data_IF_871405536734
#
_entry.id   IF_871405536734
#
_cell.length_a   1.000
_cell.length_b   1.000
_cell.length_c   1.000
_cell.angle_alpha   90.00
_cell.angle_beta   90.00
_cell.angle_gamma   90.00
#
_symmetry.space_group_name_H-M   'P 1'
#
loop_
_entity.id
_entity.type
_entity.pdbx_description
1 polymer ?
#
# COMPACT_ATOMS: atom_id res chain seq x y z
N UNK A 1 -21.16 -5.54 36.86
CA UNK A 1 -21.01 -4.87 35.77
C UNK A 1 -21.78 -3.67 35.59
N UNK A 2 -20.98 -2.91 34.92
CA UNK A 2 -21.07 -1.48 34.70
C UNK A 2 -21.76 -1.29 33.43
N UNK A 3 -22.76 -1.04 33.17
CA UNK A 3 -24.43 -0.73 32.20
C UNK A 3 -23.66 1.04 32.06
N UNK A 4 -22.99 1.20 30.52
CA UNK A 4 -22.99 2.66 29.99
C UNK A 4 -24.01 2.81 29.06
N UNK A 5 -24.68 3.89 29.24
CA UNK A 5 -25.79 4.32 28.28
C UNK A 5 -25.20 5.14 26.89
N UNK A 6 -25.64 5.16 25.90
CA UNK A 6 -24.97 5.37 24.31
C UNK A 6 -25.57 7.19 24.92
N UNK A 7 -24.72 8.02 24.53
CA UNK A 7 -24.51 9.84 25.00
C UNK A 7 -24.09 9.81 26.09
N UNK A 8 -23.44 9.22 27.03
CA UNK A 8 -23.61 9.41 28.59
C UNK A 8 -22.18 9.43 28.68
N UNK A 9 -22.20 11.16 29.30
CA UNK A 9 -20.59 12.05 29.47
C UNK A 9 -19.91 10.96 30.42
N UNK A 10 -19.03 10.38 30.70
CA UNK A 10 -18.01 9.72 31.19
C UNK A 10 -17.24 10.18 31.81
N UNK A 11 -16.52 11.70 31.44
CA UNK A 11 -15.55 12.14 32.05
C UNK A 11 -15.86 13.84 31.37
N UNK A 12 -15.48 15.18 32.06
CA UNK A 12 -16.00 16.41 31.45
C UNK A 12 -14.38 16.92 31.37
N UNK A 13 -13.96 18.03 30.84
CA UNK A 13 -12.26 18.63 30.75
C UNK A 13 -12.74 19.45 32.06
N UNK A 14 -11.43 19.13 32.76
CA UNK A 14 -11.13 19.28 34.17
C UNK A 14 -11.38 18.43 35.52
N UNK A 15 -12.30 17.24 35.27
CA UNK A 15 -12.43 16.18 36.47
C UNK A 15 -11.22 15.39 36.54
N UNK A 16 -11.04 14.74 37.93
CA UNK A 16 -9.80 14.21 38.17
C UNK A 16 -10.35 12.67 37.21
N UNK A 17 -9.08 11.92 37.04
CA UNK A 17 -9.37 10.90 36.43
C UNK A 17 -9.16 9.45 37.51
N UNK A 18 -10.62 9.33 37.83
CA UNK A 18 -10.13 8.39 38.95
C UNK A 18 -10.13 6.78 38.62
N UNK A 19 -9.63 5.73 39.12
CA UNK A 19 -9.79 4.37 38.67
C UNK A 19 -10.76 3.59 37.84
N UNK A 20 -11.94 3.86 38.29
CA UNK A 20 -13.49 3.50 37.56
C UNK A 20 -13.59 4.00 36.27
N UNK A 21 -12.93 5.63 36.18
CA UNK A 21 -12.86 5.85 35.21
C UNK A 21 -12.20 5.35 33.87
N UNK A 22 -11.05 4.97 34.40
CA UNK A 22 -9.94 4.29 33.59
C UNK A 22 -10.35 2.82 33.11
N UNK A 23 -11.31 1.91 33.85
CA UNK A 23 -11.33 0.92 33.58
C UNK A 23 -12.92 0.98 32.47
N UNK A 24 -13.40 2.24 32.78
CA UNK A 24 -14.71 2.38 32.04
C UNK A 24 -14.11 2.72 30.59
N UNK A 25 -12.85 3.44 30.60
CA UNK A 25 -12.68 3.83 29.08
C UNK A 25 -11.94 2.75 28.85
N UNK A 26 -11.30 1.50 29.22
CA UNK A 26 -10.67 0.69 28.90
C UNK A 26 -11.33 -0.33 28.28
N UNK A 27 -12.82 -0.82 28.92
CA UNK A 27 -13.85 -1.33 28.30
C UNK A 27 -14.36 -1.14 27.45
N UNK A 28 -14.92 0.43 27.49
CA UNK A 28 -15.34 0.94 25.50
C UNK A 28 -14.13 0.81 24.89
N UNK A 29 -13.12 1.17 24.87
CA UNK A 29 -11.83 0.96 24.31
C UNK A 29 -11.91 -0.40 23.86
N UNK A 30 -11.72 -1.52 24.40
CA UNK A 30 -11.74 -3.13 24.23
C UNK A 30 -12.86 -3.36 23.02
N UNK A 31 -13.99 -3.26 23.89
CA UNK A 31 -15.34 -3.56 23.08
C UNK A 31 -15.65 -2.84 21.76
N UNK A 32 -15.33 -1.63 21.66
CA UNK A 32 -15.01 -1.03 20.27
C UNK A 32 -13.96 -1.33 19.02
N UNK A 33 -13.08 -1.79 19.68
CA UNK A 33 -11.84 -1.75 19.30
C UNK A 33 -12.13 -3.59 18.54
N UNK A 34 -12.19 -4.21 19.04
CA UNK A 34 -13.14 -6.10 18.52
C UNK A 34 -13.55 -6.05 17.63
N UNK A 35 -15.04 -5.22 18.04
CA UNK A 35 -16.02 -5.46 16.79
C UNK A 35 -15.96 -4.57 15.39
N UNK A 36 -15.29 -3.28 15.82
CA UNK A 36 -14.25 -2.36 14.37
C UNK A 36 -13.31 -3.54 13.32
N UNK A 37 -12.32 -4.20 14.43
CA UNK A 37 -11.84 -5.12 13.62
C UNK A 37 -12.55 -6.08 12.48
N UNK A 38 -13.08 -6.56 13.46
CA UNK A 38 -14.15 -8.22 12.74
C UNK A 38 -14.78 -6.93 11.23
N UNK A 39 -15.16 -6.40 12.01
CA UNK A 39 -16.09 -5.85 10.65
C UNK A 39 -15.32 -5.26 9.68
N UNK A 40 -14.00 -4.69 10.08
CA UNK A 40 -12.82 -4.54 8.81
C UNK A 40 -12.16 -5.57 8.46
N UNK A 41 -12.21 -6.69 9.21
CA UNK A 41 -12.06 -8.30 8.38
C UNK A 41 -12.60 -8.56 7.40
N UNK A 42 -13.83 -8.70 7.43
CA UNK A 42 -14.88 -9.18 6.24
C UNK A 42 -14.86 -8.12 5.24
N UNK A 43 -14.95 -6.87 5.50
CA UNK A 43 -15.06 -5.62 4.46
C UNK A 43 -13.90 -5.68 3.42
N UNK A 44 -12.76 -5.71 3.82
CA UNK A 44 -11.28 -6.28 3.40
C UNK A 44 -11.58 -7.77 2.61
N UNK A 45 -11.82 -8.70 3.34
CA UNK A 45 -12.10 -10.31 2.56
C UNK A 45 -12.69 -10.21 1.54
N UNK A 46 -14.26 -9.30 1.42
CA UNK A 46 -14.96 -8.92 0.27
C UNK A 46 -14.62 -8.11 -1.09
N UNK A 47 -13.50 -7.36 0.05
CA UNK A 47 -12.89 -6.54 -1.30
C UNK A 47 -12.30 -7.16 -2.45
N UNK A 48 -11.14 -8.09 -1.48
CA UNK A 48 -9.85 -8.37 -1.61
C UNK A 48 -10.58 -9.38 -2.78
N UNK A 49 -11.71 -10.17 -2.19
CA UNK A 49 -12.23 -10.71 -3.41
C UNK A 49 -12.80 -10.75 -4.34
N UNK A 50 -13.47 -9.41 -4.12
CA UNK A 50 -14.01 -9.32 -5.68
C UNK A 50 -13.11 -8.32 -6.18
N UNK A 51 -11.86 -8.26 -5.72
CA UNK A 51 -10.67 -7.72 -6.92
C UNK A 51 -10.51 -8.89 -7.84
N UNK A 52 -10.26 -10.39 -6.71
CA UNK A 52 -9.85 -11.44 -7.64
C UNK A 52 -10.37 -11.58 -8.86
N UNK A 53 -11.31 -11.64 -8.44
CA UNK A 53 -12.86 -12.15 -9.20
C UNK A 53 -12.45 -10.90 -9.97
N UNK A 54 -12.55 -9.74 -10.24
CA UNK A 54 -12.22 -8.62 -11.97
C UNK A 54 -10.62 -9.27 -12.12
N UNK A 55 -10.07 -9.35 -11.30
CA UNK A 55 -8.78 -10.16 -12.23
C UNK A 55 -8.73 -11.64 -12.94
N UNK A 56 -9.64 -12.11 -12.22
CA UNK A 56 -9.86 -13.36 -13.23
C UNK A 56 -10.42 -13.19 -14.37
N UNK A 57 -11.78 -12.10 -15.02
CA UNK A 57 -12.07 -11.80 -15.59
C UNK A 57 -11.66 -11.36 -16.23
N UNK A 58 -10.35 -10.39 -16.29
CA UNK A 58 -9.52 -9.79 -16.85
C UNK A 58 -8.81 -10.45 -17.58
N UNK A 59 -8.04 -11.46 -16.87
CA UNK A 59 -6.80 -12.53 -17.80
C UNK A 59 -8.18 -13.04 -18.40
N UNK A 60 -9.24 -13.85 -18.45
CA UNK A 60 -10.12 -14.37 -19.54
C UNK A 60 -10.47 -13.25 -20.85
N UNK A 61 -11.01 -12.38 -20.72
CA UNK A 61 -11.43 -11.33 -21.75
C UNK A 61 -9.88 -10.43 -22.73
N UNK A 62 -8.52 -10.70 -21.95
CA UNK A 62 -7.59 -10.16 -22.39
C UNK A 62 -7.37 -10.30 -23.47
N UNK A 63 -7.86 -10.87 -24.43
CA UNK A 63 -7.71 -11.33 -26.13
C UNK A 63 -6.18 -10.81 -26.56
N UNK A 64 -5.22 -11.04 -25.94
CA UNK A 64 -3.75 -10.36 -26.30
C UNK A 64 -2.80 -12.14 -26.38
N UNK A 65 -2.30 -11.83 -27.07
CA UNK A 65 -1.22 -13.04 -27.72
C UNK A 65 -0.40 -12.67 -26.58
N UNK A 66 0.09 -13.48 -25.87
CA UNK A 66 0.47 -13.74 -24.97
C UNK A 66 2.26 -13.74 -25.40
N UNK A 67 3.26 -13.20 -24.66
CA UNK A 67 4.77 -13.80 -24.85
C UNK A 67 5.66 -14.78 -24.51
N UNK A 68 4.39 -15.67 -23.26
CA UNK A 68 4.42 -17.12 -22.91
C UNK A 68 3.12 -17.28 -23.68
N UNK A 69 3.47 -18.99 -24.29
CA UNK A 69 2.20 -19.57 -23.84
C UNK A 69 1.63 -19.63 -22.76
N UNK A 70 1.73 -19.42 -21.69
CA UNK A 70 0.78 -19.69 -20.61
C UNK A 70 -1.07 -19.98 -20.76
N UNK A 71 -1.41 -20.50 -20.04
CA UNK A 71 -2.99 -21.03 -19.75
C UNK A 71 -3.45 -19.29 -18.75
N UNK A 72 -4.90 -19.63 -19.48
CA UNK A 72 -5.44 -18.26 -18.70
C UNK A 72 -4.88 -19.08 -16.91
N UNK A 73 -5.20 -20.12 -16.76
CA UNK A 73 -5.21 -20.35 -15.35
C UNK A 73 -4.02 -20.74 -14.50
N UNK A 74 -2.81 -20.66 -15.22
CA UNK A 74 -0.97 -20.38 -15.04
C UNK A 74 -0.65 -18.57 -15.10
N UNK A 75 -1.88 -18.09 -15.44
CA UNK A 75 -1.28 -16.45 -15.96
C UNK A 75 -1.96 -16.12 -14.56
N UNK A 76 -2.91 -16.54 -14.41
CA UNK A 76 -3.84 -16.38 -12.82
C UNK A 76 -3.25 -16.84 -11.58
N UNK A 77 -2.56 -18.22 -11.05
CA UNK A 77 -1.56 -18.52 -10.70
C UNK A 77 -0.49 -17.63 -10.43
N UNK A 78 0.25 -17.12 -11.28
CA UNK A 78 1.50 -16.42 -11.65
C UNK A 78 0.90 -14.97 -10.89
N UNK A 79 -0.11 -14.27 -11.35
CA UNK A 79 -0.73 -12.76 -10.70
C UNK A 79 -0.72 -13.19 -9.21
N UNK A 80 -1.40 -13.98 -8.76
CA UNK A 80 -1.66 -14.49 -7.41
C UNK A 80 -0.59 -14.70 -6.92
N UNK A 81 -0.01 -15.28 -6.71
CA UNK A 81 1.82 -15.56 -6.32
C UNK A 81 2.50 -14.17 -6.41
N UNK A 82 2.43 -13.70 -7.74
CA UNK A 82 3.28 -12.25 -7.24
C UNK A 82 2.41 -11.36 -6.48
N UNK A 83 1.20 -11.21 -6.51
CA UNK A 83 0.29 -10.13 -5.91
C UNK A 83 0.56 -10.59 -4.38
N UNK A 84 0.50 -11.67 -3.65
CA UNK A 84 0.69 -12.28 -2.42
C UNK A 84 2.10 -11.95 -1.63
N UNK A 85 3.13 -12.40 -2.75
CA UNK A 85 4.64 -11.80 -2.61
C UNK A 85 4.97 -10.33 -2.22
N UNK A 86 4.34 -9.67 -3.40
CA UNK A 86 4.13 -8.15 -3.15
C UNK A 86 3.65 -7.84 -2.13
N UNK A 87 2.36 -8.22 -1.18
CA UNK A 87 1.87 -7.68 -0.85
C UNK A 87 2.50 -7.66 0.61
N UNK A 88 2.95 -9.06 1.01
CA UNK A 88 4.27 -9.66 2.17
C UNK A 88 5.05 -8.68 2.28
N UNK A 89 6.05 -8.27 1.12
CA UNK A 89 7.03 -7.52 0.97
C UNK A 89 6.76 -5.12 1.13
N UNK A 90 5.53 -4.96 0.97
CA UNK A 90 4.70 -4.07 1.29
C UNK A 90 4.71 -4.21 3.11
N UNK A 91 4.18 -5.02 3.28
CA UNK A 91 3.59 -5.10 4.65
C UNK A 91 5.21 -5.03 5.44
N UNK A 92 6.26 -5.89 5.37
CA UNK A 92 7.77 -5.75 5.92
C UNK A 92 8.19 -4.81 5.53
N UNK A 93 7.90 -3.86 4.56
CA UNK A 93 8.76 -2.51 4.67
C UNK A 93 7.81 -1.48 5.12
N UNK A 94 6.58 -1.73 5.38
CA UNK A 94 6.05 -0.44 6.54
C UNK A 94 6.23 -0.63 7.67
N UNK A 95 6.15 -1.94 8.19
CA UNK A 95 6.91 -2.04 9.64
C UNK A 95 8.23 -1.40 9.97
N UNK A 96 9.59 -2.40 8.59
CA UNK A 96 10.43 -1.19 8.39
C UNK A 96 10.55 -0.10 8.53
N UNK A 97 9.48 1.10 8.15
CA UNK A 97 9.73 2.32 8.04
C UNK A 97 8.97 3.24 8.95
N UNK A 98 8.04 2.19 9.99
CA UNK A 98 7.55 2.90 11.65
C UNK A 98 9.05 2.20 12.69
N UNK A 99 9.68 1.59 12.20
CA UNK A 99 11.16 0.83 13.35
C UNK A 99 11.64 2.03 12.95
N UNK A 100 12.05 2.54 11.97
CA UNK A 100 13.33 3.48 11.50
C UNK A 100 12.58 5.05 11.56
N UNK A 101 11.85 5.15 11.62
CA UNK A 101 11.22 6.54 11.96
C UNK A 101 11.32 7.01 14.01
N UNK A 102 10.87 5.52 14.10
CA UNK A 102 10.84 5.94 15.83
C UNK A 102 12.44 5.82 16.66
N UNK A 103 13.32 5.38 15.68
CA UNK A 103 14.73 5.67 15.91
C UNK A 103 15.19 6.79 16.20
N UNK A 104 14.82 7.47 14.44
CA UNK A 104 14.94 8.62 14.71
C UNK A 104 14.47 9.64 15.25
N UNK A 105 14.60 10.54 15.93
CA UNK A 105 14.32 11.72 16.88
C UNK A 105 13.77 13.20 16.28
N UNK A 106 15.24 13.65 15.37
CA UNK A 106 15.04 14.41 14.66
C UNK A 106 13.84 14.33 13.37
N UNK A 107 12.71 15.72 13.37
CA UNK A 107 12.01 16.27 11.86
C UNK A 107 13.33 16.27 10.71
N UNK A 108 12.45 15.75 9.25
CA UNK A 108 11.31 15.29 8.96
C UNK A 108 11.73 13.38 9.10
N UNK A 109 12.83 13.22 9.72
CA UNK A 109 13.25 11.70 9.55
C UNK A 109 12.37 10.83 10.75
N UNK A 110 11.80 11.19 11.80
CA UNK A 110 10.91 10.84 12.40
C UNK A 110 9.76 10.13 11.81
N UNK A 111 9.33 10.78 10.77
CA UNK A 111 7.70 10.78 10.46
C UNK A 111 7.61 9.03 9.23
N UNK A 112 7.32 8.34 9.46
CA UNK A 112 7.17 6.73 9.01
C UNK A 112 6.82 6.97 7.43
N UNK A 113 6.12 8.04 7.20
CA UNK A 113 5.70 8.31 5.58
C UNK A 113 6.89 7.89 4.62
N UNK A 114 7.96 8.93 5.10
CA UNK A 114 8.78 9.44 4.43
C UNK A 114 9.56 8.07 4.04
N UNK A 115 9.86 6.96 5.13
CA UNK A 115 10.42 5.98 5.05
C UNK A 115 9.48 4.78 3.71
N UNK A 116 8.44 5.42 3.51
CA UNK A 116 7.47 4.15 2.95
C UNK A 116 7.38 4.72 1.42
N UNK A 117 8.31 5.78 1.26
CA UNK A 117 8.42 6.29 -0.48
C UNK A 117 9.71 5.41 -0.64
N UNK A 118 10.12 4.95 0.13
CA UNK A 118 11.47 4.06 -0.21
C UNK A 118 11.07 2.31 -0.43
N UNK A 119 9.96 2.34 -0.64
CA UNK A 119 9.15 0.63 -0.95
C UNK A 119 8.91 0.31 -2.23
N UNK A 120 9.45 -0.41 -3.02
CA UNK A 120 9.53 -1.44 -4.24
C UNK A 120 8.33 -1.59 -4.70
N UNK A 121 7.22 -0.63 -4.76
CA UNK A 121 5.61 -0.52 -5.14
C UNK A 121 5.77 -1.23 -6.68
N UNK A 122 6.70 -0.83 -7.41
CA UNK A 122 6.57 -1.31 -8.79
C UNK A 122 7.56 -2.59 -9.24
N UNK A 123 7.69 -3.24 -8.34
CA UNK A 123 8.16 -4.76 -8.24
C UNK A 123 7.45 -5.88 -8.92
N UNK A 124 6.11 -6.00 -8.42
CA UNK A 124 5.31 -7.15 -8.98
C UNK A 124 4.94 -6.47 -10.33
N UNK A 125 4.60 -5.20 -10.87
CA UNK A 125 4.49 -5.07 -11.62
C UNK A 125 5.72 -5.04 -13.07
N UNK A 126 6.43 -4.86 -12.73
CA UNK A 126 7.48 -5.23 -13.40
C UNK A 126 8.34 -6.80 -13.55
N UNK A 127 8.17 -7.47 -12.09
CA UNK A 127 8.25 -9.01 -12.61
C UNK A 127 7.08 -9.43 -14.24
N UNK A 128 5.61 -8.50 -13.97
CA UNK A 128 4.45 -9.32 -14.57
C UNK A 128 4.73 -8.79 -15.85
N UNK A 129 5.60 -7.53 -16.61
CA UNK A 129 5.97 -7.07 -17.25
C UNK A 129 6.69 -8.03 -18.18
N UNK A 130 8.14 -8.56 -17.34
CA UNK A 130 9.10 -9.78 -18.00
C UNK A 130 8.53 -11.19 -18.15
N UNK A 131 7.68 -11.63 -17.13
CA UNK A 131 7.18 -12.86 -17.34
C UNK A 131 5.80 -13.61 -18.15
N UNK A 132 4.83 -11.97 -18.47
CA UNK A 132 3.46 -12.40 -18.92
C UNK A 132 3.76 -10.97 -20.20
N UNK A 133 2.62 -10.56 -20.20
CA UNK A 133 2.36 -9.34 -21.12
C UNK A 133 2.05 -7.92 -19.89
N UNK A 134 2.13 -6.87 -20.78
CA UNK A 134 2.00 -5.42 -20.65
C UNK A 134 0.89 -5.20 -19.99
N UNK A 135 -0.29 -5.83 -20.50
CA UNK A 135 -1.91 -4.91 -20.27
C UNK A 135 -1.97 -6.07 -18.76
N UNK A 136 -1.64 -7.27 -18.48
CA UNK A 136 -1.71 -7.98 -17.33
C UNK A 136 -0.25 -7.35 -16.31
N UNK A 137 0.13 -7.04 -16.28
CA UNK A 137 1.16 -6.01 -15.91
C UNK A 137 1.02 -4.46 -15.22
N UNK A 138 0.33 -4.14 -16.28
CA UNK A 138 -0.25 -2.52 -16.02
C UNK A 138 -1.72 -2.96 -14.70
N UNK A 139 -2.18 -3.94 -15.19
CA UNK A 139 -3.56 -4.38 -14.45
C UNK A 139 -2.73 -4.90 -13.01
N UNK A 140 -2.07 -5.35 -12.75
CA UNK A 140 -1.18 -5.93 -11.62
C UNK A 140 -0.97 -4.97 -11.00
N UNK A 141 -0.06 -3.84 -11.61
CA UNK A 141 0.50 -2.75 -10.90
C UNK A 141 -1.42 -1.18 -10.36
N UNK A 142 -1.98 -1.33 -11.55
CA UNK A 142 -3.26 -1.34 -10.64
C UNK A 142 -3.80 -1.93 -9.43
N UNK A 143 -3.84 -3.13 -9.23
CA UNK A 143 -4.07 -4.15 -7.99
C UNK A 143 -3.18 -3.99 -7.18
N UNK A 144 -2.21 -3.88 -7.34
CA UNK A 144 -0.86 -4.16 -6.07
C UNK A 144 -0.73 -2.33 -5.53
N UNK A 145 -1.33 -1.10 -6.08
CA UNK A 145 -1.88 0.33 -6.02
C UNK A 145 -3.06 0.62 -5.12
N UNK A 146 -4.08 -0.48 -5.49
CA UNK A 146 -5.41 -0.69 -4.12
C UNK A 146 -4.77 -1.28 -3.12
N UNK A 147 -3.86 -2.22 -3.50
CA UNK A 147 -3.77 -2.98 -1.79
C UNK A 147 -2.68 -1.95 -1.19
N UNK A 148 -1.46 -1.13 -2.00
CA UNK A 148 -0.72 -0.34 -1.00
C UNK A 148 -1.68 1.22 -0.31
N UNK A 149 -2.72 1.00 -0.56
CA UNK A 149 -3.56 1.61 -0.23
C UNK A 149 -4.20 1.61 1.07
N UNK A 150 -4.69 0.18 1.61
CA UNK A 150 -5.43 -0.65 2.37
C UNK A 150 -4.25 -0.76 3.34
N UNK A 151 -2.82 -1.21 3.51
CA UNK A 151 -1.86 -0.98 4.15
C UNK A 151 -1.27 0.26 4.42
N UNK A 152 -1.09 1.19 3.80
CA UNK A 152 -0.82 2.15 4.53
C UNK A 152 -1.46 3.55 5.05
N UNK A 153 -1.11 4.29 6.18
CA UNK A 153 -1.47 5.25 7.07
C UNK A 153 -1.82 6.31 5.86
N UNK A 154 -1.81 6.33 5.08
CA UNK A 154 -2.32 7.66 3.91
C UNK A 154 -2.20 7.68 2.95
N UNK A 155 -3.38 6.23 3.14
CA UNK A 155 -4.09 5.43 1.50
C UNK A 155 -4.10 6.42 0.55
N UNK A 156 -4.30 7.22 0.32
CA UNK A 156 -4.08 7.86 -1.28
C UNK A 156 -3.33 7.95 -1.88
N UNK A 157 -2.50 8.55 -0.53
CA UNK A 157 -0.84 9.21 -1.56
C UNK A 157 -0.63 7.74 -1.81
N UNK A 158 -0.34 6.76 -1.21
CA UNK A 158 0.43 5.33 -1.62
C UNK A 158 -0.55 4.97 -2.47
N UNK A 159 -1.56 4.70 -2.96
CA UNK A 159 -2.69 4.48 -4.10
C UNK A 159 -1.76 4.94 -5.55
N UNK A 160 -1.74 6.31 -5.66
CA UNK A 160 -0.97 7.38 -6.53
C UNK A 160 0.14 7.08 -6.56
N UNK A 161 1.15 7.13 -5.85
CA UNK A 161 2.18 6.88 -6.01
C UNK A 161 2.98 5.37 -6.64
N UNK A 162 2.19 4.18 -6.07
CA UNK A 162 2.43 2.84 -6.12
C UNK A 162 2.29 3.14 -7.92
N UNK A 163 0.61 3.90 -8.31
CA UNK A 163 0.29 3.16 -9.58
C UNK A 163 1.27 3.56 -10.36
N UNK A 164 1.34 5.25 -10.50
CA UNK A 164 2.33 6.24 -11.34
C UNK A 164 3.60 4.86 -11.23
N UNK A 165 4.51 4.50 -10.18
CA UNK A 165 4.99 4.04 -10.51
C UNK A 165 5.49 2.39 -10.94
N UNK A 166 4.16 1.58 -10.87
CA UNK A 166 4.01 0.60 -11.64
C UNK A 166 3.77 0.84 -13.48
N UNK A 167 3.06 1.93 -13.33
CA UNK A 167 3.18 2.07 -15.10
C UNK A 167 4.32 2.37 -15.51
N UNK A 168 5.13 3.09 -14.81
CA UNK A 168 6.52 3.59 -15.58
C UNK A 168 7.46 2.40 -15.38
N UNK A 169 7.21 1.56 -14.88
CA UNK A 169 7.85 0.09 -14.80
C UNK A 169 7.83 -0.61 -15.86
N UNK A 170 6.31 -1.03 -15.96
CA UNK A 170 5.96 -1.20 -17.10
C UNK A 170 6.30 -0.85 -19.27
N UNK A 171 5.64 0.31 -18.59
CA UNK A 171 6.96 1.18 -20.29
C UNK A 171 7.60 1.52 -19.78
N UNK A 172 8.58 1.73 -19.42
CA UNK A 172 10.06 1.51 -19.24
C UNK A 172 10.73 0.01 -19.89
N UNK A 173 10.21 -1.05 -19.04
CA UNK A 173 10.82 -2.35 -19.90
C UNK A 173 10.47 -2.13 -21.27
N UNK A 174 9.15 -2.02 -21.63
CA UNK A 174 8.75 -2.47 -22.59
C UNK A 174 9.01 -2.56 -24.10
N UNK A 175 9.95 -1.75 -24.73
CA UNK A 175 10.63 -1.59 -25.63
C UNK A 175 12.10 -2.32 -25.89
N UNK A 176 12.64 -2.71 -24.73
CA UNK A 176 14.03 -3.34 -24.93
C UNK A 176 14.34 -4.99 -24.61
N UNK A 177 15.04 -5.30 -25.67
CA UNK A 177 15.42 -6.99 -25.61
C UNK A 177 16.64 -7.03 -24.54
N UNK A 178 18.07 -6.23 -24.37
CA UNK A 178 18.97 -6.00 -23.64
C UNK A 178 19.35 -6.02 -22.43
N UNK A 179 19.93 -6.69 -21.96
CA UNK A 179 20.33 -6.40 -20.20
C UNK A 179 20.47 -5.40 -19.34
N UNK A 180 20.82 -4.65 -20.38
CA UNK A 180 21.09 -2.76 -19.82
C UNK A 180 19.42 -2.15 -19.79
N UNK A 181 18.26 -2.49 -20.69
CA UNK A 181 16.80 -2.47 -20.33
C UNK A 181 16.63 -2.31 -18.68
N UNK A 182 16.91 -3.29 -18.13
CA UNK A 182 16.39 -3.16 -16.52
C UNK A 182 16.81 -2.46 -16.20
N UNK A 183 18.40 -2.41 -16.23
CA UNK A 183 18.79 -1.45 -15.64
C UNK A 183 18.37 0.62 -15.65
N UNK A 184 18.15 0.47 -16.99
CA UNK A 184 17.80 1.73 -17.49
C UNK A 184 16.09 2.39 -16.65
N UNK A 185 15.01 0.97 -16.94
CA UNK A 185 14.01 1.12 -16.38
C UNK A 185 14.36 1.14 -15.05
N UNK A 186 14.89 0.66 -14.04
CA UNK A 186 15.27 0.84 -12.31
C UNK A 186 15.47 2.31 -12.46
N UNK A 187 16.54 2.88 -13.32
CA UNK A 187 17.02 4.32 -13.27
C UNK A 187 15.50 5.34 -12.95
N UNK A 188 14.55 4.64 -14.54
CA UNK A 188 13.48 5.49 -14.96
C UNK A 188 12.40 5.44 -13.68
N UNK A 189 12.04 4.42 -13.33
CA UNK A 189 11.64 3.97 -11.94
C UNK A 189 12.02 4.98 -11.05
N UNK A 190 13.16 5.03 -10.55
CA UNK A 190 13.58 6.03 -9.61
C UNK A 190 13.53 6.92 -9.58
N UNK A 191 13.83 7.97 -10.70
CA UNK A 191 13.13 9.23 -10.99
C UNK A 191 12.34 9.91 -11.13
N UNK A 192 11.12 8.78 -11.37
CA UNK A 192 9.91 9.48 -11.88
C UNK A 192 9.36 9.11 -9.98
N UNK A 193 9.35 7.74 -9.64
CA UNK A 193 9.01 7.75 -8.19
C UNK A 193 9.67 8.81 -7.19
N UNK A 194 10.88 9.47 -7.41
CA UNK A 194 11.08 10.50 -5.99
C UNK A 194 10.50 11.86 -6.61
N UNK A 195 10.71 11.86 -8.55
CA UNK A 195 9.54 13.17 -8.71
C UNK A 195 8.12 13.34 -8.20
N UNK A 196 7.39 12.00 -8.04
CA UNK A 196 6.00 11.82 -7.57
C UNK A 196 5.59 12.33 -6.23
N UNK A 197 7.13 11.59 -5.17
CA UNK A 197 6.59 11.64 -3.82
C UNK A 197 7.28 13.07 -3.35
N UNK A 198 8.21 14.03 -4.38
CA UNK A 198 8.59 15.04 -3.86
C UNK A 198 6.97 16.07 -4.11
N UNK A 199 5.80 15.97 -5.42
CA UNK A 199 4.93 15.95 -5.77
C UNK A 199 3.80 15.86 -4.62
N UNK A 200 3.63 14.87 -3.98
CA UNK A 200 2.71 14.27 -3.12
C UNK A 200 3.10 15.04 -1.74
N UNK A 201 4.25 15.44 -1.38
CA UNK A 201 4.72 15.73 0.00
C UNK A 201 4.37 17.31 -0.42
N UNK A 202 4.44 18.08 -1.64
CA UNK A 202 3.96 19.13 -1.65
C UNK A 202 2.40 19.35 -1.58
N UNK A 203 1.45 18.35 -2.47
CA UNK A 203 0.52 18.84 -2.48
C UNK A 203 -0.06 18.40 -1.24
N UNK A 204 0.48 17.40 0.01
CA UNK A 204 -0.23 17.37 1.51
C UNK A 204 0.36 19.06 2.06
N UNK A 205 0.50 19.65 1.85
CA UNK A 205 1.75 20.96 2.48
C UNK A 205 1.88 21.07 3.67
N UNK A 206 2.52 19.48 3.70
CA UNK A 206 3.87 18.97 4.70
C UNK A 206 4.96 20.19 4.49
N UNK A 207 5.46 21.35 5.18
CA UNK A 207 6.06 22.42 5.15
C UNK A 207 7.89 21.52 4.92
N UNK A 208 8.53 21.35 3.87
CA UNK A 208 9.47 21.22 3.29
C UNK A 208 10.78 22.02 4.59
N UNK A 209 10.56 21.30 5.47
CA UNK A 209 11.61 21.99 6.61
C UNK A 209 13.05 21.58 6.32
N UNK A 210 13.72 21.79 5.90
CA UNK A 210 15.16 22.41 5.33
C UNK A 210 15.41 23.51 5.86
N UNK A 211 15.24 22.99 7.42
CA UNK A 211 15.70 24.22 8.44
C UNK A 211 16.94 23.27 8.56
N UNK A 212 17.93 23.59 7.52
CA UNK A 212 19.42 23.34 8.35
C UNK A 212 19.36 23.90 9.36
N UNK A 213 20.35 23.47 10.11
CA UNK A 213 21.03 24.26 11.32
C UNK A 213 20.14 24.20 12.80
#
# INVERSE_FOLDING_TARGET
TISLKRGQTIVREGDTITPNVISQISAIRSYSTSTRNVNRFFGLLILVSALFWAAWKFIQHRGAVPRLTLSEERTFALFGFIVVVQTALMAAFFYLADVTAQRNVKAPLNDPSLWAFAIPFAFGSLLMTLLADRRTALFTGLFISIIAGFLAPKSLEFVVYSAIASAVAVYGIGRYRSRSSVTIAGILVGAVSAATAVALIGYTQQPFILNTV
#
